data_IF_013328077952
#
_entry.id   IF_013328077952
#
_cell.length_a   1.000
_cell.length_b   1.000
_cell.length_c   1.000
_cell.angle_alpha   90.00
_cell.angle_beta   90.00
_cell.angle_gamma   90.00
#
_symmetry.space_group_name_H-M   'P 1'
#
loop_
_entity.id
_entity.type
_entity.pdbx_description
1 polymer ?
#
# COMPACT_ATOMS: atom_id res chain seq x y z
N UNK A 1 -50.70 58.13 -6.86
CA UNK A 1 -51.48 58.08 -8.14
C UNK A 1 -51.26 57.95 -9.00
N UNK A 2 -51.85 56.92 -9.71
CA UNK A 2 -52.01 56.62 -11.16
C UNK A 2 -50.92 55.05 -11.84
N UNK A 3 -50.80 54.38 -11.23
CA UNK A 3 -52.03 53.40 -12.16
C UNK A 3 -51.61 53.07 -13.91
N UNK A 4 -51.62 51.88 -14.04
CA UNK A 4 -51.72 51.13 -15.25
C UNK A 4 -51.16 51.43 -16.43
N UNK A 5 -50.63 50.51 -17.33
CA UNK A 5 -51.80 49.92 -18.07
C UNK A 5 -50.23 48.96 -19.02
N UNK A 6 -49.88 47.84 -19.34
CA UNK A 6 -51.00 46.82 -20.03
C UNK A 6 -49.85 45.81 -20.50
N UNK A 7 -50.54 44.33 -20.22
CA UNK A 7 -50.52 43.02 -20.89
C UNK A 7 -50.48 43.72 -22.28
N UNK A 8 -49.94 42.41 -22.71
CA UNK A 8 -50.01 41.46 -24.03
C UNK A 8 -48.93 42.40 -24.96
N UNK A 9 -47.32 40.97 -24.86
CA UNK A 9 -47.02 39.86 -26.08
C UNK A 9 -47.28 38.69 -25.96
N UNK A 10 -48.01 37.47 -26.04
CA UNK A 10 -47.51 36.27 -26.08
C UNK A 10 -47.34 35.94 -27.70
N UNK A 11 -46.31 35.59 -28.26
CA UNK A 11 -46.67 34.89 -29.59
C UNK A 11 -45.58 34.44 -29.70
N UNK A 12 -44.97 32.82 -29.78
CA UNK A 12 -44.62 32.16 -30.54
C UNK A 12 -42.85 31.96 -30.48
N UNK A 13 -42.48 31.20 -29.70
CA UNK A 13 -41.39 30.04 -29.70
C UNK A 13 -41.71 29.19 -30.49
N UNK A 14 -41.00 28.91 -31.87
CA UNK A 14 -41.03 27.77 -32.28
C UNK A 14 -40.48 26.49 -31.68
N UNK A 15 -41.16 25.58 -31.55
CA UNK A 15 -40.78 24.28 -31.54
C UNK A 15 -39.36 24.09 -32.29
N UNK A 16 -38.42 23.39 -31.61
CA UNK A 16 -37.20 23.02 -32.60
C UNK A 16 -37.19 21.64 -31.90
N UNK A 17 -37.07 20.65 -32.96
CA UNK A 17 -36.86 19.19 -32.15
C UNK A 17 -35.06 18.96 -31.91
N UNK A 18 -35.46 18.93 -30.61
CA UNK A 18 -34.16 18.29 -29.87
C UNK A 18 -33.75 17.21 -30.63
N UNK A 19 -32.40 16.98 -31.38
CA UNK A 19 -31.60 16.07 -32.00
C UNK A 19 -31.19 14.79 -30.66
N UNK A 20 -31.90 13.98 -30.64
CA UNK A 20 -31.39 12.85 -29.51
C UNK A 20 -30.07 12.61 -30.62
N UNK A 21 -29.27 12.90 -29.84
CA UNK A 21 -27.51 12.16 -30.01
C UNK A 21 -27.36 10.85 -29.63
N UNK A 22 -27.68 10.04 -30.09
CA UNK A 22 -27.85 8.49 -29.56
C UNK A 22 -25.89 8.59 -30.16
N UNK A 23 -25.45 8.58 -28.38
CA UNK A 23 -23.80 8.05 -28.54
C UNK A 23 -23.58 7.30 -27.00
N UNK A 24 -25.07 6.44 -26.78
CA UNK A 24 -24.56 5.54 -25.82
C UNK A 24 -23.23 4.29 -26.09
N UNK A 25 -22.18 5.53 -25.48
CA UNK A 25 -20.89 4.18 -25.53
C UNK A 25 -21.01 3.71 -24.04
N UNK A 26 -21.25 2.06 -23.97
CA UNK A 26 -21.00 1.16 -22.66
C UNK A 26 -19.88 1.66 -21.95
N UNK A 27 -19.77 2.26 -20.81
CA UNK A 27 -18.42 2.21 -19.83
C UNK A 27 -17.37 0.80 -20.72
N UNK A 28 -16.75 0.90 -21.23
CA UNK A 28 -15.50 -0.44 -20.95
C UNK A 28 -15.18 -0.82 -20.11
N UNK A 29 -16.06 -2.47 -19.81
CA UNK A 29 -16.07 -3.06 -18.35
C UNK A 29 -14.53 -3.47 -18.07
N UNK A 30 -14.04 -2.97 -17.46
CA UNK A 30 -12.66 -3.30 -16.67
C UNK A 30 -12.69 -5.01 -17.19
N UNK A 31 -11.30 -5.31 -17.54
CA UNK A 31 -11.15 -6.59 -17.81
C UNK A 31 -11.25 -7.40 -16.81
N UNK A 32 -11.93 -8.59 -16.76
CA UNK A 32 -11.89 -9.79 -15.82
C UNK A 32 -10.86 -10.39 -15.91
N UNK A 33 -10.23 -10.09 -14.68
CA UNK A 33 -9.21 -10.75 -14.40
C UNK A 33 -9.67 -12.26 -14.33
N UNK A 34 -9.42 -13.29 -14.97
CA UNK A 34 -9.53 -14.67 -15.76
C UNK A 34 -8.66 -15.26 -13.69
N UNK A 35 -10.52 -15.88 -13.06
CA UNK A 35 -10.52 -16.41 -11.66
C UNK A 35 -9.82 -17.52 -11.57
N UNK A 36 -8.96 -18.16 -12.48
CA UNK A 36 -8.39 -19.43 -12.89
C UNK A 36 -6.61 -18.85 -12.76
N UNK A 37 -6.33 -17.40 -13.36
CA UNK A 37 -5.29 -17.09 -13.34
C UNK A 37 -5.08 -16.42 -11.97
N UNK A 38 -5.83 -15.75 -11.00
CA UNK A 38 -5.90 -15.78 -9.35
C UNK A 38 -5.58 -16.72 -8.84
N UNK A 39 -6.30 -17.91 -9.19
CA UNK A 39 -6.27 -18.95 -8.29
C UNK A 39 -4.81 -19.64 -8.59
N UNK A 40 -4.18 -19.96 -9.76
CA UNK A 40 -2.84 -20.41 -9.80
C UNK A 40 -1.59 -20.00 -9.27
N UNK A 41 -1.62 -18.12 -9.41
CA UNK A 41 -0.84 -17.60 -8.72
C UNK A 41 -0.93 -17.73 -7.52
N UNK A 42 -1.71 -17.75 -6.65
CA UNK A 42 -2.48 -17.90 -5.47
C UNK A 42 -1.55 -18.85 -4.89
N UNK A 43 -1.82 -20.57 -5.71
CA UNK A 43 -0.90 -21.74 -5.41
C UNK A 43 0.52 -21.45 -4.98
N UNK A 44 0.86 -20.61 -6.60
CA UNK A 44 2.43 -20.57 -6.64
C UNK A 44 3.03 -19.70 -5.53
N UNK A 45 2.27 -18.50 -4.82
CA UNK A 45 2.68 -17.90 -3.41
C UNK A 45 2.92 -17.94 -2.66
N UNK A 46 1.69 -19.23 -1.88
CA UNK A 46 1.50 -20.06 -1.20
C UNK A 46 2.42 -20.99 -1.10
N UNK A 47 3.17 -21.75 -2.03
CA UNK A 47 4.29 -22.79 -1.95
C UNK A 47 5.33 -21.77 -1.94
N UNK A 48 5.42 -20.27 -2.77
CA UNK A 48 6.97 -19.87 -2.34
C UNK A 48 7.48 -19.99 -0.58
N UNK A 49 6.08 -19.37 -0.26
CA UNK A 49 5.67 -18.57 1.35
C UNK A 49 6.30 -19.32 2.03
N UNK A 50 6.10 -20.89 1.91
CA UNK A 50 6.42 -21.98 2.22
C UNK A 50 7.39 -22.71 2.83
N UNK A 51 8.32 -22.51 1.02
CA UNK A 51 9.62 -22.63 0.86
C UNK A 51 10.31 -22.12 1.72
N UNK A 52 10.45 -20.56 1.42
CA UNK A 52 10.74 -19.70 1.85
C UNK A 52 10.62 -19.32 3.67
N UNK A 53 10.35 -20.32 4.70
CA UNK A 53 10.37 -20.26 5.86
C UNK A 53 11.70 -21.13 6.28
N UNK A 54 12.08 -22.47 5.24
CA UNK A 54 13.29 -22.83 5.53
C UNK A 54 14.60 -22.92 4.32
N UNK A 55 14.13 -22.24 3.66
CA UNK A 55 15.30 -22.12 2.18
C UNK A 55 15.43 -20.54 2.21
N UNK A 56 16.77 -20.35 1.53
CA UNK A 56 16.98 -18.90 0.96
C UNK A 56 16.33 -19.00 -0.16
N UNK A 57 16.13 -17.61 -0.80
CA UNK A 57 15.93 -17.22 -2.45
C UNK A 57 17.20 -18.20 -3.03
N UNK A 58 17.71 -18.06 -2.91
CA UNK A 58 18.58 -18.74 -4.23
C UNK A 58 18.46 -20.35 -4.27
N UNK A 59 18.49 -21.00 -3.38
CA UNK A 59 18.35 -22.51 -2.84
C UNK A 59 16.41 -22.50 -3.60
N UNK A 60 15.65 -22.04 -3.68
CA UNK A 60 14.49 -22.66 -4.15
C UNK A 60 14.55 -22.82 -5.44
N UNK A 61 13.95 -24.02 -6.40
CA UNK A 61 14.24 -24.33 -7.15
C UNK A 61 12.74 -24.03 -7.64
N UNK A 62 12.44 -23.84 -9.44
CA UNK A 62 11.30 -23.80 -9.86
C UNK A 62 10.24 -24.99 -9.60
N UNK A 63 11.58 -26.42 -10.08
CA UNK A 63 11.21 -27.32 -9.54
C UNK A 63 10.55 -28.25 -8.52
N UNK A 64 10.92 -27.65 -7.31
CA UNK A 64 10.18 -27.79 -5.79
C UNK A 64 9.30 -26.91 -5.39
N UNK A 65 9.03 -25.47 -6.10
CA UNK A 65 8.42 -24.47 -6.07
C UNK A 65 6.94 -25.42 -6.61
N UNK A 66 6.74 -25.76 -7.88
CA UNK A 66 5.60 -26.25 -8.93
C UNK A 66 5.50 -27.76 -8.11
N UNK A 67 6.20 -28.71 -7.78
CA UNK A 67 6.17 -29.80 -6.59
C UNK A 67 4.76 -29.41 -5.60
N UNK A 68 5.38 -29.11 -5.15
CA UNK A 68 4.26 -27.86 -3.32
C UNK A 68 3.17 -27.27 -4.50
N UNK A 69 3.36 -26.67 -5.32
CA UNK A 69 2.03 -25.69 -5.48
C UNK A 69 1.05 -26.86 -6.26
N UNK A 70 1.71 -28.38 -6.83
CA UNK A 70 0.69 -29.07 -7.57
C UNK A 70 0.47 -28.24 -8.73
N UNK A 71 1.86 -27.65 -9.63
CA UNK A 71 1.20 -27.23 -11.13
C UNK A 71 2.79 -28.04 -11.94
N UNK A 72 2.21 -27.91 -13.21
CA UNK A 72 3.37 -28.25 -13.75
C UNK A 72 4.66 -26.52 -14.62
N UNK A 73 5.75 -26.90 -14.92
CA UNK A 73 6.74 -26.01 -15.03
C UNK A 73 6.31 -25.27 -16.57
N UNK A 74 5.34 -25.73 -17.63
CA UNK A 74 5.15 -24.97 -18.00
C UNK A 74 3.56 -24.31 -17.50
N UNK A 75 2.96 -24.15 -16.63
CA UNK A 75 2.38 -23.40 -16.02
C UNK A 75 2.77 -22.52 -15.25
N UNK A 76 4.13 -22.52 -14.35
CA UNK A 76 4.85 -21.79 -13.85
C UNK A 76 5.14 -20.48 -14.72
N UNK A 77 5.74 -21.07 -15.65
CA UNK A 77 6.50 -20.10 -17.12
C UNK A 77 5.49 -19.13 -17.53
N UNK A 78 4.03 -19.82 -17.29
CA UNK A 78 2.84 -18.74 -17.98
C UNK A 78 2.54 -17.51 -17.46
N UNK A 79 2.91 -17.64 -16.03
CA UNK A 79 2.56 -17.15 -14.62
C UNK A 79 4.12 -16.20 -14.29
N UNK A 80 5.08 -17.01 -14.44
CA UNK A 80 6.50 -15.99 -13.77
C UNK A 80 7.72 -16.22 -14.57
N UNK A 81 8.46 -15.56 -14.70
CA UNK A 81 9.95 -15.96 -15.66
C UNK A 81 10.88 -16.71 -14.36
N UNK A 82 11.10 -16.21 -12.60
CA UNK A 82 11.64 -16.49 -12.41
C UNK A 82 11.25 -16.35 -10.61
N UNK A 83 11.51 -16.98 -9.86
CA UNK A 83 11.50 -16.84 -8.25
C UNK A 83 11.78 -15.45 -7.84
N UNK A 84 12.22 -14.30 -8.37
CA UNK A 84 12.07 -13.09 -7.90
C UNK A 84 11.07 -12.12 -8.48
N UNK A 85 10.48 -12.84 -9.53
CA UNK A 85 8.90 -12.07 -9.84
C UNK A 85 7.67 -12.78 -8.98
N UNK A 86 7.94 -13.83 -8.91
CA UNK A 86 6.94 -14.60 -7.32
C UNK A 86 7.42 -13.67 -6.36
N UNK A 87 8.70 -13.49 -5.65
CA UNK A 87 8.88 -12.51 -4.57
C UNK A 87 7.97 -11.24 -4.76
N UNK A 88 8.53 -10.41 -5.74
CA UNK A 88 7.87 -8.74 -5.91
C UNK A 88 6.51 -9.30 -5.74
N UNK A 89 5.62 -10.21 -6.37
CA UNK A 89 3.98 -9.91 -6.15
C UNK A 89 4.10 -10.39 -4.62
N UNK A 90 4.51 -11.37 -4.37
CA UNK A 90 4.60 -11.32 -2.67
C UNK A 90 4.49 -10.12 -1.73
N UNK A 91 5.68 -9.18 -2.12
CA UNK A 91 5.51 -8.38 -1.43
C UNK A 91 4.37 -7.29 -1.75
N UNK A 92 4.38 -7.17 -3.00
CA UNK A 92 3.01 -6.08 -3.32
C UNK A 92 1.84 -6.72 -2.41
N UNK A 93 1.65 -8.04 -2.28
CA UNK A 93 0.12 -8.27 -1.86
C UNK A 93 0.49 -8.05 -0.13
N UNK A 94 1.68 -8.70 0.24
CA UNK A 94 2.07 -7.77 1.86
C UNK A 94 2.14 -6.71 1.86
N UNK A 95 2.72 -5.80 1.06
CA UNK A 95 2.39 -4.07 1.57
C UNK A 95 1.32 -3.77 1.23
N UNK A 96 0.44 -4.07 0.47
CA UNK A 96 -1.07 -3.56 -0.12
C UNK A 96 -1.62 -4.20 1.41
N UNK A 97 -1.70 -4.63 2.12
CA UNK A 97 -2.22 -5.17 3.49
C UNK A 97 -2.08 -4.52 4.72
N UNK A 98 -0.52 -3.89 4.36
CA UNK A 98 -0.71 -3.13 5.56
C UNK A 98 -0.67 -1.52 5.17
N UNK A 99 -0.92 -0.71 6.62
CA UNK A 99 -1.27 1.12 6.23
C UNK A 99 0.26 1.37 5.83
N UNK A 100 0.42 2.60 4.68
CA UNK A 100 1.66 3.29 4.96
C UNK A 100 2.12 3.80 6.00
N UNK A 101 3.25 4.16 6.26
CA UNK A 101 3.76 4.40 7.23
C UNK A 101 3.55 6.36 7.30
N UNK A 102 3.03 6.93 6.13
CA UNK A 102 2.62 8.81 6.38
C UNK A 102 0.96 8.67 6.75
N UNK A 103 0.63 7.42 6.77
CA UNK A 103 -1.21 7.29 6.96
C UNK A 103 -1.09 6.95 8.39
N UNK A 104 -0.16 5.74 8.88
CA UNK A 104 0.29 5.75 10.16
C UNK A 104 0.49 6.68 11.25
N UNK A 105 1.26 7.68 10.95
CA UNK A 105 1.76 9.02 11.87
C UNK A 105 0.59 9.84 11.37
N UNK A 106 0.14 10.03 10.25
CA UNK A 106 -1.17 10.73 10.30
C UNK A 106 -2.68 10.63 11.18
N UNK A 107 -2.61 9.00 11.32
CA UNK A 107 -3.94 8.78 11.74
C UNK A 107 -3.84 9.05 13.42
N UNK A 108 -2.45 8.88 13.98
CA UNK A 108 -1.73 8.78 15.38
C UNK A 108 -2.17 10.59 15.50
N UNK A 109 -1.41 11.12 14.69
CA UNK A 109 -2.29 12.76 15.00
C UNK A 109 -3.32 13.20 15.80
N UNK A 110 -4.28 12.38 14.67
CA UNK A 110 -6.07 12.28 14.53
C UNK A 110 -6.53 12.13 16.23
N UNK A 111 -6.11 10.91 16.17
CA UNK A 111 -6.42 9.83 17.32
C UNK A 111 -6.30 10.88 18.79
N UNK A 112 -5.12 11.05 18.74
CA UNK A 112 -4.82 11.72 19.77
C UNK A 112 -5.93 13.67 19.88
N UNK A 113 -6.48 13.85 18.69
CA UNK A 113 -7.40 14.76 18.76
C UNK A 113 -8.45 14.15 18.46
N UNK A 114 -8.56 12.88 19.27
CA UNK A 114 -10.24 12.16 19.49
C UNK A 114 -11.12 11.83 17.87
N UNK A 115 -10.15 12.28 16.56
CA UNK A 115 -11.08 12.11 15.30
C UNK A 115 -11.36 11.18 14.51
N UNK A 116 -10.78 9.75 15.20
CA UNK A 116 -10.84 8.39 14.55
C UNK A 116 -10.54 6.92 14.79
N UNK A 117 -11.63 6.31 14.12
CA UNK A 117 -12.18 5.28 14.91
C UNK A 117 -11.62 3.88 13.66
N UNK A 118 -10.75 4.51 12.91
CA UNK A 118 -10.48 3.09 11.92
C UNK A 118 -9.36 2.83 11.84
N UNK A 119 -8.36 1.89 12.44
CA UNK A 119 -7.25 1.35 12.45
C UNK A 119 -6.74 1.07 11.14
N UNK A 120 -6.26 1.80 10.26
CA UNK A 120 -4.73 1.26 9.37
C UNK A 120 -3.73 0.94 10.20
N UNK A 121 -3.42 -0.69 10.43
CA UNK A 121 -2.42 -1.73 10.69
C UNK A 121 -1.31 -1.22 9.84
N UNK A 122 0.05 -0.65 10.64
CA UNK A 122 1.14 0.03 10.44
C UNK A 122 1.90 -1.65 9.79
N UNK A 123 2.79 -1.18 9.32
CA UNK A 123 3.66 -2.37 8.35
C UNK A 123 3.83 -2.74 9.57
N UNK A 124 4.34 -2.84 10.66
CA UNK A 124 5.22 -3.46 11.80
C UNK A 124 4.63 -4.45 12.37
N UNK A 125 3.53 -3.82 12.44
CA UNK A 125 1.96 -4.36 13.04
C UNK A 125 1.72 -5.48 12.37
N UNK A 126 1.55 -5.26 10.81
CA UNK A 126 1.29 -6.39 10.06
C UNK A 126 2.23 -7.40 10.18
N UNK A 127 3.57 -7.19 9.59
CA UNK A 127 4.63 -8.51 9.85
C UNK A 127 4.38 -8.80 10.95
N UNK A 128 4.09 -8.54 12.15
CA UNK A 128 4.38 -9.22 13.58
C UNK A 128 2.81 -10.54 13.39
N UNK A 129 1.91 -9.93 12.66
CA UNK A 129 0.76 -10.68 13.28
C UNK A 129 0.67 -11.54 11.63
N UNK A 130 1.27 -11.19 10.84
CA UNK A 130 1.20 -12.11 9.36
C UNK A 130 2.55 -12.98 9.64
N UNK A 131 2.80 -13.77 10.38
CA UNK A 131 3.77 -14.36 10.18
C UNK A 131 4.00 -15.94 8.84
N UNK A 132 3.11 -15.90 8.15
CA UNK A 132 3.68 -16.16 7.02
C UNK A 132 4.32 -16.04 6.15
N UNK A 133 4.46 -14.21 6.36
CA UNK A 133 5.19 -13.82 5.66
C UNK A 133 6.77 -13.75 6.46
N UNK A 134 7.37 -14.25 7.53
CA UNK A 134 8.52 -13.79 8.17
C UNK A 134 9.44 -14.43 7.54
N UNK A 135 9.47 -15.31 6.71
CA UNK A 135 11.10 -15.95 5.61
C UNK A 135 11.39 -15.10 5.03
N UNK A 136 10.08 -14.30 4.36
CA UNK A 136 10.81 -12.93 3.88
C UNK A 136 11.51 -11.46 4.61
N UNK A 137 10.24 -11.27 5.40
CA UNK A 137 10.93 -9.86 6.08
C UNK A 137 11.84 -10.16 7.20
N UNK A 138 11.99 -11.20 7.45
CA UNK A 138 13.19 -11.79 8.38
C UNK A 138 14.28 -12.55 7.86
N UNK A 139 14.46 -12.02 6.27
CA UNK A 139 15.82 -12.82 6.16
C UNK A 139 17.03 -11.69 5.48
N UNK A 140 17.76 -11.70 6.03
CA UNK A 140 18.44 -10.49 6.25
C UNK A 140 19.20 -10.01 4.59
N UNK A 141 19.48 -11.25 4.13
CA UNK A 141 19.98 -11.05 2.46
C UNK A 141 18.68 -10.72 1.92
N UNK A 142 17.53 -10.40 1.81
CA UNK A 142 16.43 -10.09 1.02
C UNK A 142 16.25 -8.27 1.86
N UNK A 143 17.29 -7.82 2.62
CA UNK A 143 16.91 -6.35 3.01
C UNK A 143 16.81 -5.26 2.06
N UNK A 144 17.37 -5.25 1.23
CA UNK A 144 17.69 -4.57 -0.01
C UNK A 144 16.57 -4.40 -0.81
N UNK A 145 16.18 -5.62 -1.29
CA UNK A 145 14.59 -5.62 -2.05
C UNK A 145 13.72 -5.25 -1.47
N UNK A 146 13.51 -5.54 -0.11
CA UNK A 146 12.23 -5.38 0.82
C UNK A 146 12.43 -4.14 1.41
N UNK A 147 13.14 -3.06 1.20
CA UNK A 147 13.55 -1.71 1.67
C UNK A 147 13.06 -1.09 0.15
N UNK A 148 13.58 -1.55 -0.53
CA UNK A 148 13.39 -0.66 -2.10
C UNK A 148 11.65 -0.51 -2.25
N UNK A 149 11.62 -1.94 -2.00
CA UNK A 149 9.49 -2.38 -2.54
C UNK A 149 9.17 -1.25 -1.53
N UNK A 150 9.50 -1.45 0.19
CA UNK A 150 8.51 -0.84 0.98
C UNK A 150 8.74 0.87 0.44
N UNK A 151 10.04 1.46 0.25
CA UNK A 151 9.82 3.31 -0.23
C UNK A 151 9.45 3.25 -1.34
N UNK A 152 9.71 2.07 -2.63
CA UNK A 152 8.68 2.59 -4.07
C UNK A 152 7.14 2.68 -3.64
N UNK A 153 6.57 1.56 -2.72
CA UNK A 153 4.87 1.55 -2.95
C UNK A 153 4.74 2.49 -1.86
N UNK A 154 5.25 2.89 -0.77
CA UNK A 154 4.71 4.32 -0.26
C UNK A 154 5.26 5.66 -0.67
N UNK A 155 6.52 5.59 -1.55
CA UNK A 155 6.78 7.23 -1.62
C UNK A 155 5.72 8.73 -2.17
N UNK A 156 4.73 8.25 -3.19
CA UNK A 156 3.72 8.94 -3.34
C UNK A 156 3.22 9.66 -2.68
N UNK A 157 2.58 8.70 -1.85
CA UNK A 157 1.60 8.59 -0.02
C UNK A 157 2.52 9.93 0.59
N UNK A 158 3.89 9.46 1.01
CA UNK A 158 4.71 9.72 1.72
C UNK A 158 4.51 11.30 1.65
N UNK A 159 5.53 11.76 0.61
CA UNK A 159 5.54 12.52 -0.11
C UNK A 159 4.29 13.99 -0.11
N UNK A 160 3.00 13.48 -0.68
CA UNK A 160 2.28 13.94 -0.35
C UNK A 160 1.44 14.17 1.09
N UNK A 161 1.77 13.74 1.76
CA UNK A 161 1.29 14.07 3.12
C UNK A 161 2.54 14.72 4.38
N UNK A 162 3.95 14.38 3.75
CA UNK A 162 4.82 15.35 4.07
C UNK A 162 4.83 16.89 4.20
N UNK A 163 4.33 17.29 2.37
CA UNK A 163 4.47 18.22 2.04
C UNK A 163 3.14 19.10 3.07
N UNK A 164 2.42 18.98 3.60
CA UNK A 164 1.60 19.40 4.31
C UNK A 164 2.11 19.65 6.23
N UNK A 165 3.39 18.76 6.12
CA UNK A 165 3.58 18.93 7.71
C UNK A 165 4.55 19.72 7.72
N UNK A 166 5.50 19.49 6.76
CA UNK A 166 6.96 19.93 7.06
C UNK A 166 7.74 20.63 6.46
N UNK A 167 8.32 21.42 6.38
CA UNK A 167 9.09 22.30 4.91
C UNK A 167 10.49 21.69 4.83
N UNK A 168 10.52 20.39 4.42
CA UNK A 168 11.87 19.60 4.41
C UNK A 168 11.68 19.21 2.10
N UNK A 169 12.47 19.67 1.59
CA UNK A 169 12.70 19.65 0.04
C UNK A 169 12.47 17.97 -0.39
N UNK A 170 11.92 17.73 -1.23
CA UNK A 170 11.82 16.61 -1.85
C UNK A 170 13.00 15.32 -1.62
N UNK A 171 14.41 15.83 -2.09
CA UNK A 171 15.19 14.89 -1.79
C UNK A 171 15.72 14.76 -0.26
N UNK A 172 15.21 15.63 1.03
CA UNK A 172 14.97 15.43 2.54
C UNK A 172 13.81 14.07 2.65
N UNK A 173 13.16 14.28 2.17
CA UNK A 173 11.81 13.81 2.41
C UNK A 173 12.12 12.16 1.99
N UNK A 174 12.58 12.08 0.59
CA UNK A 174 12.94 10.41 0.08
C UNK A 174 13.99 10.17 0.90
N UNK A 175 15.40 10.74 1.86
CA UNK A 175 16.10 10.05 2.59
C UNK A 175 15.31 9.99 4.44
N UNK A 176 14.56 10.98 4.22
CA UNK A 176 14.19 10.18 5.52
C UNK A 176 12.70 8.79 5.03
N UNK A 177 12.34 9.05 4.28
CA UNK A 177 11.37 8.02 4.14
C UNK A 177 11.89 6.43 4.04
N UNK A 178 13.08 6.67 3.44
CA UNK A 178 14.76 5.59 2.87
C UNK A 178 15.01 5.37 4.76
N UNK A 179 15.16 6.24 6.07
CA UNK A 179 15.42 5.80 7.30
C UNK A 179 14.51 5.18 7.82
N UNK A 180 13.20 5.74 7.88
CA UNK A 180 11.88 5.68 8.72
C UNK A 180 11.89 3.46 8.04
N UNK A 181 11.72 3.69 6.87
CA UNK A 181 11.44 2.33 6.24
C UNK A 181 12.40 1.34 6.59
N UNK A 182 13.82 1.56 6.71
CA UNK A 182 14.78 0.80 7.28
C UNK A 182 14.92 0.75 8.86
N UNK A 183 14.10 1.63 9.71
CA UNK A 183 14.28 1.55 11.05
C UNK A 183 12.72 0.91 11.31
N UNK A 184 11.91 0.89 10.86
CA UNK A 184 10.52 0.25 10.95
C UNK A 184 11.09 -1.43 10.86
N UNK A 185 11.55 -1.62 9.09
CA UNK A 185 12.03 -3.10 9.26
C UNK A 185 13.12 -3.90 10.44
N UNK A 186 14.08 -2.86 10.89
CA UNK A 186 14.96 -3.47 11.51
C UNK A 186 14.03 -3.57 13.04
N UNK A 187 13.62 -2.48 13.25
CA UNK A 187 12.28 -2.97 14.88
C UNK A 187 12.21 -4.15 14.50
N UNK A 188 11.07 -4.41 14.10
CA UNK A 188 10.19 -5.47 13.70
C UNK A 188 11.15 -7.18 13.71
N UNK A 189 12.39 -6.91 13.00
CA UNK A 189 13.43 -8.34 12.98
C UNK A 189 13.85 -8.06 14.62
N UNK A 190 13.68 -7.40 15.19
CA UNK A 190 14.70 -7.66 16.58
C UNK A 190 13.75 -7.99 17.62
N UNK A 191 12.48 -7.04 17.11
CA UNK A 191 11.10 -7.88 18.34
C UNK A 191 9.94 -8.79 17.78
N UNK A 192 10.40 -9.28 16.77
CA UNK A 192 9.30 -10.13 16.12
C UNK A 192 8.62 -10.79 17.30
N UNK A 193 9.67 -11.78 18.37
CA UNK A 193 9.38 -12.19 19.58
C UNK A 193 8.49 -11.59 20.92
N UNK A 194 8.84 -10.29 20.85
CA UNK A 194 8.52 -9.34 21.80
C UNK A 194 6.67 -9.65 22.61
N UNK A 195 6.58 -9.43 23.31
CA UNK A 195 5.30 -9.34 24.21
C UNK A 195 4.55 -8.54 23.61
N UNK A 196 3.13 -8.36 23.41
CA UNK A 196 2.12 -7.34 22.94
C UNK A 196 2.64 -5.76 23.89
N UNK A 197 2.86 -6.35 25.34
CA UNK A 197 3.29 -4.80 25.80
C UNK A 197 4.82 -4.56 25.88
N UNK A 198 5.50 -5.20 25.44
CA UNK A 198 7.20 -4.59 25.00
C UNK A 198 6.79 -4.21 23.65
N UNK A 199 6.38 -4.53 22.95
CA UNK A 199 5.99 -3.97 21.18
C UNK A 199 5.26 -2.86 21.37
N UNK A 200 4.11 -3.01 22.41
CA UNK A 200 3.58 -1.05 22.55
C UNK A 200 4.38 -0.32 22.99
N UNK A 201 5.51 -0.49 23.92
CA UNK A 201 6.08 0.32 24.52
C UNK A 201 7.21 0.99 23.17
N UNK A 202 7.84 -0.13 22.50
CA UNK A 202 9.04 0.42 21.39
C UNK A 202 8.32 0.79 20.38
N UNK A 203 6.71 0.45 20.18
CA UNK A 203 5.96 1.53 18.60
C UNK A 203 5.89 2.75 19.20
N UNK A 204 5.42 2.75 20.55
CA UNK A 204 5.08 4.13 21.34
C UNK A 204 6.55 5.24 21.13
N UNK A 205 7.50 4.66 21.62
CA UNK A 205 9.07 4.91 21.58
C UNK A 205 9.42 6.05 20.58
N UNK A 206 9.04 4.85 19.15
CA UNK A 206 9.56 4.99 17.94
C UNK A 206 8.73 6.15 17.14
N UNK A 207 7.20 5.75 17.55
CA UNK A 207 6.16 7.11 17.06
C UNK A 207 6.72 8.54 17.55
N UNK A 208 6.98 8.61 18.57
CA UNK A 208 7.49 9.57 19.76
C UNK A 208 8.60 10.57 18.90
N UNK A 209 9.46 9.61 18.52
CA UNK A 209 10.46 10.21 18.21
C UNK A 209 10.48 10.64 17.06
N UNK A 210 9.55 9.91 16.04
CA UNK A 210 9.04 10.62 14.55
C UNK A 210 8.28 11.59 14.56
N UNK A 211 7.05 11.74 15.53
CA UNK A 211 6.80 12.94 15.29
C UNK A 211 6.82 14.02 15.75
N UNK A 212 8.20 13.82 17.05
CA UNK A 212 8.94 14.98 17.67
C UNK A 212 9.89 15.51 16.80
N UNK A 213 10.73 14.78 15.74
CA UNK A 213 11.43 15.22 14.49
C UNK A 213 10.75 15.74 13.64
N UNK A 214 9.79 15.23 12.87
CA UNK A 214 8.31 16.34 12.25
C UNK A 214 7.88 17.22 12.52
N UNK A 215 7.54 17.44 13.66
CA UNK A 215 7.31 18.82 14.28
C UNK A 215 8.45 19.65 14.51
N UNK A 216 9.48 19.10 14.71
CA UNK A 216 11.00 20.30 14.85
C UNK A 216 11.00 20.66 13.99
N UNK A 217 10.47 20.16 12.12
CA UNK A 217 10.75 20.46 11.22
C UNK A 217 9.63 21.38 10.19
N UNK A 218 8.33 21.52 11.23
CA UNK A 218 7.49 22.39 10.49
C UNK A 218 7.80 23.84 10.44
N UNK A 219 7.57 24.63 9.53
CA UNK A 219 8.09 26.10 9.96
C UNK A 219 7.44 27.08 11.07
N UNK A 220 8.48 27.32 11.79
CA UNK A 220 8.13 28.10 12.77
C UNK A 220 7.22 29.42 11.82
N UNK A 221 6.40 29.75 11.84
CA UNK A 221 5.38 30.86 11.91
C UNK A 221 5.50 31.76 12.62
#
# INVERSE_FOLDING_TARGET
MSEKTSEKTAARLEKQPVARSRTGAKPAAAPKVDRRILFTKGLIKEAFLELKKSSSLADIKVTDLCERAGIGRGTFYRHYRNMTEVLDEVLDDALSQSSSLARHLVSREMRTAGACSGCDMPFCQFVRENKHYSGIFLDESLTRIVLDKMVEGQKGVYMRAMRGICDLSEGELADLLYFQSSGCLFAVRRCINASPEEWARTQAAIDNFILGGLAASTRRL
#
